data_IF_516080158175
#
_entry.id   IF_516080158175
#
_cell.length_a   1.000
_cell.length_b   1.000
_cell.length_c   1.000
_cell.angle_alpha   90.00
_cell.angle_beta   90.00
_cell.angle_gamma   90.00
#
_symmetry.space_group_name_H-M   'P 1'
#
loop_
_entity.id
_entity.type
_entity.pdbx_description
1 polymer ?
#
# COMPACT_ATOMS: atom_id res chain seq x y z
N UNK A 1 12.47 -3.68 24.22
CA UNK A 1 11.37 -3.86 25.04
C UNK A 1 10.24 -3.38 24.14
N UNK A 2 8.86 -3.73 24.61
CA UNK A 2 7.74 -2.95 23.76
C UNK A 2 8.32 -1.45 23.56
N UNK A 3 7.80 -1.05 22.45
CA UNK A 3 8.15 0.85 21.64
C UNK A 3 6.66 1.10 21.64
N UNK A 4 6.51 2.36 21.65
CA UNK A 4 6.07 3.12 20.98
C UNK A 4 5.20 3.44 20.33
N UNK A 5 4.06 3.40 19.71
CA UNK A 5 3.51 3.52 18.53
C UNK A 5 3.02 4.97 18.23
N UNK A 6 4.37 5.93 17.82
CA UNK A 6 3.94 7.50 17.69
C UNK A 6 2.69 7.70 16.88
N UNK A 7 2.16 6.87 15.80
CA UNK A 7 1.21 7.58 14.50
C UNK A 7 0.25 6.84 15.24
N UNK A 8 0.36 6.12 16.40
CA UNK A 8 -1.23 5.83 17.22
C UNK A 8 -1.14 6.39 18.56
N UNK A 9 -0.46 7.54 19.03
CA UNK A 9 0.21 7.76 20.50
C UNK A 9 -0.52 7.12 21.55
N UNK A 10 -0.03 5.77 21.50
CA UNK A 10 0.27 4.76 22.67
C UNK A 10 1.62 3.88 23.27
N UNK A 11 1.56 4.33 24.44
CA UNK A 11 2.96 4.03 24.76
C UNK A 11 3.39 2.41 24.42
N UNK A 12 2.53 1.67 23.90
CA UNK A 12 3.15 0.13 23.51
C UNK A 12 1.44 -0.41 22.59
N UNK A 13 1.68 -0.99 21.61
CA UNK A 13 0.93 -1.72 20.62
C UNK A 13 1.22 -3.01 20.17
N UNK A 14 0.31 -3.91 20.06
CA UNK A 14 0.73 -5.06 19.61
C UNK A 14 -1.05 -5.68 18.79
N UNK A 15 -0.25 -6.11 17.09
CA UNK A 15 -1.59 -6.97 16.89
C UNK A 15 -1.91 -8.21 17.25
N UNK A 16 -3.24 -8.22 17.74
CA UNK A 16 -3.92 -9.54 17.60
C UNK A 16 -5.33 -9.24 18.11
N UNK A 17 -5.78 -8.68 16.70
CA UNK A 17 -7.39 -8.95 16.08
C UNK A 17 -8.04 -9.39 15.24
N UNK A 18 -6.74 -9.94 14.22
CA UNK A 18 -6.90 -10.83 13.14
C UNK A 18 -6.13 -11.50 13.04
N UNK A 19 -5.88 -12.69 13.95
CA UNK A 19 -5.33 -13.95 14.01
C UNK A 19 -5.87 -14.57 12.47
N UNK A 20 -7.03 -14.57 12.23
CA UNK A 20 -7.22 -15.47 11.06
C UNK A 20 -6.43 -14.95 9.46
N UNK A 21 -6.09 -13.71 9.59
CA UNK A 21 -5.88 -13.32 8.05
C UNK A 21 -4.16 -12.87 8.28
N UNK A 22 -3.70 -12.57 9.43
CA UNK A 22 -2.34 -11.81 9.73
C UNK A 22 -1.64 -12.83 10.92
N UNK A 23 -0.19 -13.36 10.47
CA UNK A 23 0.32 -13.88 11.09
C UNK A 23 1.30 -13.61 12.68
N UNK A 24 1.64 -12.74 12.61
CA UNK A 24 1.67 -11.81 14.05
C UNK A 24 0.47 -12.08 15.09
N UNK A 25 -0.68 -11.55 14.20
CA UNK A 25 -1.72 -11.50 15.22
C UNK A 25 -1.92 -13.22 16.18
N UNK A 26 -1.99 -14.01 14.99
CA UNK A 26 -1.89 -15.67 15.49
C UNK A 26 -0.90 -15.84 16.67
N UNK A 27 0.36 -15.59 16.26
CA UNK A 27 1.08 -15.51 17.06
C UNK A 27 0.88 -14.67 18.42
N UNK A 28 0.46 -13.76 18.43
CA UNK A 28 0.18 -13.01 20.08
C UNK A 28 -1.14 -13.94 20.51
N UNK A 29 -1.98 -14.26 20.00
CA UNK A 29 -2.93 -15.16 20.39
C UNK A 29 -2.97 -16.53 21.09
N UNK A 30 -1.87 -16.68 20.54
CA UNK A 30 -1.13 -18.14 20.76
C UNK A 30 -0.48 -17.86 22.44
N UNK A 31 0.36 -16.46 22.34
CA UNK A 31 0.81 -16.44 23.56
C UNK A 31 -0.41 -16.18 24.56
N UNK A 32 -1.15 -15.47 24.45
CA UNK A 32 -2.71 -14.85 25.28
C UNK A 32 -3.35 -15.78 25.57
N UNK A 33 -3.72 -17.19 24.65
CA UNK A 33 -4.33 -17.88 25.20
C UNK A 33 -3.82 -19.63 25.80
N UNK A 34 -2.07 -19.66 26.10
CA UNK A 34 -1.51 -19.95 26.65
C UNK A 34 -1.65 -19.19 28.24
N UNK A 35 -0.85 -17.96 28.38
CA UNK A 35 -1.40 -16.73 29.30
C UNK A 35 -2.51 -17.24 30.56
N UNK A 36 -4.02 -16.72 29.76
CA UNK A 36 -5.07 -17.18 29.74
C UNK A 36 -5.31 -18.75 30.70
N UNK A 37 -4.95 -19.25 30.09
CA UNK A 37 -4.90 -21.47 30.70
C UNK A 37 -3.97 -21.64 31.59
N UNK A 38 -3.05 -20.23 31.89
CA UNK A 38 -1.62 -21.02 32.89
C UNK A 38 -0.56 -22.26 32.22
N UNK A 39 -0.89 -22.16 30.50
CA UNK A 39 -0.14 -22.83 30.34
C UNK A 39 1.35 -21.89 29.90
N UNK A 40 2.45 -22.69 29.36
CA UNK A 40 3.85 -22.36 29.54
C UNK A 40 3.21 -21.80 27.87
N UNK A 41 4.21 -20.40 27.77
CA UNK A 41 3.74 -19.66 26.51
C UNK A 41 4.67 -20.55 25.46
N UNK A 42 3.93 -20.58 24.47
CA UNK A 42 4.23 -21.34 22.97
C UNK A 42 5.94 -21.03 22.64
N UNK A 43 6.17 -19.40 22.77
CA UNK A 43 7.89 -19.34 22.34
C UNK A 43 8.41 -18.37 23.55
N UNK A 44 9.45 -18.53 23.93
CA UNK A 44 10.27 -18.35 25.05
C UNK A 44 10.55 -16.32 24.24
N UNK A 45 10.67 -15.66 25.41
CA UNK A 45 12.08 -14.65 24.87
C UNK A 45 13.28 -14.94 24.56
N UNK A 46 13.14 -14.28 23.52
CA UNK A 46 14.35 -14.53 22.31
C UNK A 46 14.46 -15.87 21.45
N UNK A 47 13.15 -16.56 21.36
CA UNK A 47 12.88 -17.73 20.74
C UNK A 47 13.57 -17.82 19.04
N UNK A 48 14.58 -18.36 19.10
CA UNK A 48 14.76 -18.45 17.41
C UNK A 48 13.75 -18.97 16.72
N UNK A 49 13.02 -19.92 16.87
CA UNK A 49 11.96 -20.38 15.93
C UNK A 49 10.83 -19.29 15.66
N UNK A 50 10.83 -18.34 16.80
CA UNK A 50 10.06 -17.37 16.96
C UNK A 50 10.23 -16.60 15.23
N UNK A 51 11.65 -16.35 15.54
CA UNK A 51 11.88 -15.09 14.70
C UNK A 51 12.42 -15.52 13.53
N UNK A 52 12.60 -16.54 13.12
CA UNK A 52 12.21 -17.70 11.93
C UNK A 52 11.11 -17.49 10.87
N UNK A 53 10.42 -17.83 11.92
CA UNK A 53 8.94 -18.06 11.56
C UNK A 53 8.10 -16.76 11.32
N UNK A 54 8.47 -15.34 12.14
CA UNK A 54 8.50 -13.95 11.45
C UNK A 54 8.96 -13.45 10.12
N UNK A 55 10.12 -13.84 9.99
CA UNK A 55 10.91 -13.79 8.56
C UNK A 55 10.21 -14.33 7.82
N UNK A 56 9.76 -15.76 7.86
CA UNK A 56 9.14 -16.73 6.67
C UNK A 56 7.87 -16.08 6.68
N UNK A 57 7.23 -15.18 7.32
CA UNK A 57 6.03 -14.14 6.94
C UNK A 57 5.74 -13.08 6.18
N UNK A 58 7.16 -12.68 6.73
CA UNK A 58 7.13 -11.32 6.35
C UNK A 58 7.86 -11.75 4.88
N UNK A 59 8.46 -12.53 4.59
CA UNK A 59 8.69 -12.72 2.88
C UNK A 59 8.03 -12.88 2.13
N UNK A 60 6.34 -13.71 2.87
CA UNK A 60 5.27 -14.66 1.91
C UNK A 60 4.61 -12.93 1.90
N UNK A 61 4.18 -12.19 3.06
CA UNK A 61 3.33 -11.20 2.80
C UNK A 61 4.01 -10.47 2.03
N UNK A 62 5.33 -9.60 1.82
CA UNK A 62 5.80 -8.50 0.95
C UNK A 62 5.78 -9.45 -0.01
N UNK A 63 5.97 -10.85 -1.01
CA UNK A 63 5.29 -11.52 -1.87
C UNK A 63 4.13 -11.19 -2.84
N UNK A 64 3.19 -11.49 -1.44
CA UNK A 64 1.68 -11.30 -1.48
C UNK A 64 1.53 -9.59 -1.90
N UNK A 65 1.91 -8.82 -1.08
CA UNK A 65 1.86 -6.71 -1.36
C UNK A 65 2.30 -7.05 -2.86
N UNK A 66 3.45 -7.20 -3.53
CA UNK A 66 3.85 -7.07 -4.77
C UNK A 66 2.70 -7.52 -5.47
N UNK A 67 2.25 -8.81 -5.48
CA UNK A 67 1.35 -9.46 -6.36
C UNK A 67 0.06 -8.31 -6.33
N UNK A 68 -0.69 -7.73 -5.29
CA UNK A 68 -1.73 -7.29 -5.42
C UNK A 68 -1.35 -5.99 -5.76
N UNK A 69 -0.05 -5.01 -5.71
CA UNK A 69 -0.06 -3.95 -5.87
C UNK A 69 0.07 -4.35 -7.82
N UNK A 70 0.37 -5.36 -8.14
CA UNK A 70 0.78 -5.26 -9.77
C UNK A 70 -0.60 -5.92 -10.29
N UNK A 71 -1.43 -6.68 -9.38
CA UNK A 71 -3.08 -6.67 -10.04
C UNK A 71 -3.80 -5.46 -9.83
N UNK A 72 -3.51 -4.87 -8.66
CA UNK A 72 -4.53 -3.53 -8.66
C UNK A 72 -3.92 -2.41 -9.77
N UNK A 73 -2.87 -2.55 -10.37
CA UNK A 73 -2.08 -1.59 -11.44
C UNK A 73 -2.64 -2.02 -12.08
N UNK A 74 -3.23 -3.28 -12.95
CA UNK A 74 -3.32 -3.60 -14.23
C UNK A 74 -5.01 -3.62 -14.40
N UNK A 75 -5.40 -3.71 -13.47
CA UNK A 75 -7.70 -4.01 -13.32
C UNK A 75 -7.46 -2.12 -13.32
N UNK A 76 -6.31 -1.13 -12.65
CA UNK A 76 -6.35 0.23 -13.14
C UNK A 76 -6.78 0.73 -14.78
N UNK A 77 -5.22 0.10 -15.27
CA UNK A 77 -5.19 0.31 -16.64
C UNK A 77 -6.25 -0.46 -17.62
N UNK A 78 -7.10 -1.44 -17.26
CA UNK A 78 -7.72 -2.14 -17.86
C UNK A 78 -8.86 -1.28 -17.52
N UNK A 79 -9.24 -0.51 -16.63
CA UNK A 79 -10.53 0.40 -16.58
C UNK A 79 -10.71 1.80 -17.75
N UNK A 80 -9.26 2.08 -17.89
CA UNK A 80 -8.86 3.55 -19.06
C UNK A 80 -9.60 2.89 -20.38
N UNK A 81 -9.53 1.63 -20.35
CA UNK A 81 -9.87 1.36 -21.78
C UNK A 81 -11.26 0.94 -21.89
N UNK A 82 -11.40 -0.17 -21.11
CA UNK A 82 -13.16 -0.45 -20.65
C UNK A 82 -14.12 0.58 -20.58
N UNK A 83 -13.53 1.98 -20.04
CA UNK A 83 -14.56 2.70 -19.95
C UNK A 83 -14.47 4.00 -21.03
N UNK A 84 -13.33 3.56 -22.26
CA UNK A 84 -13.00 4.57 -23.18
C UNK A 84 -12.51 5.88 -22.43
N UNK A 85 -11.56 6.33 -21.06
CA UNK A 85 -11.58 7.34 -20.20
C UNK A 85 -9.92 7.54 -21.14
N UNK A 86 -10.11 9.11 -21.64
CA UNK A 86 -9.28 9.60 -22.51
C UNK A 86 -8.35 10.86 -21.95
N UNK A 87 -9.30 10.97 -20.68
CA UNK A 87 -8.82 12.45 -20.03
C UNK A 87 -8.66 12.74 -18.47
N UNK A 88 -8.17 12.79 -17.31
CA UNK A 88 -8.17 12.77 -16.34
C UNK A 88 -7.98 13.43 -15.24
N UNK A 89 -8.38 13.95 -14.20
CA UNK A 89 -7.71 15.00 -12.93
C UNK A 89 -6.37 13.96 -12.71
N UNK A 90 -5.37 15.00 -11.97
CA UNK A 90 -4.71 13.80 -10.61
C UNK A 90 -4.01 14.67 -10.22
N UNK A 91 -3.78 14.42 -8.61
CA UNK A 91 -3.54 15.15 -7.56
C UNK A 91 -2.03 15.35 -7.75
N UNK A 92 -1.45 16.29 -7.44
CA UNK A 92 0.10 16.14 -7.27
C UNK A 92 0.53 16.01 -5.82
N UNK A 93 1.10 14.92 -6.00
CA UNK A 93 1.51 14.40 -4.39
C UNK A 93 3.51 15.14 -3.85
N UNK A 94 4.44 15.08 -5.01
CA UNK A 94 5.18 15.19 -5.13
C UNK A 94 6.56 15.31 -6.14
N UNK A 95 7.44 15.94 -6.56
CA UNK A 95 8.19 16.30 -7.65
C UNK A 95 7.11 15.64 -8.79
N UNK A 96 7.66 14.25 -9.84
CA UNK A 96 6.64 14.38 -10.76
C UNK A 96 5.73 13.37 -10.42
N UNK A 97 5.55 13.02 -9.10
CA UNK A 97 4.67 11.96 -8.90
C UNK A 97 2.92 12.13 -8.30
N UNK A 98 2.24 11.72 -9.10
CA UNK A 98 0.70 12.10 -9.67
C UNK A 98 -0.09 11.14 -8.64
N UNK A 99 -1.62 11.33 -7.96
CA UNK A 99 -2.44 10.58 -7.84
C UNK A 99 -3.84 10.47 -8.62
N UNK A 100 -4.11 10.07 -9.49
CA UNK A 100 -5.39 10.26 -10.38
C UNK A 100 -6.44 10.03 -9.77
N UNK A 101 -7.43 10.55 -9.86
CA UNK A 101 -8.70 11.09 -9.03
C UNK A 101 -9.72 10.18 -9.10
N UNK A 102 -10.28 9.51 -8.12
CA UNK A 102 -10.71 8.04 -8.08
C UNK A 102 -10.54 6.75 -8.49
N UNK A 103 -9.09 6.70 -8.78
CA UNK A 103 -8.03 5.48 -8.82
C UNK A 103 -7.33 5.51 -7.89
N UNK A 104 -7.09 4.31 -7.12
CA UNK A 104 -5.63 3.78 -6.43
C UNK A 104 -4.57 3.85 -7.48
N UNK A 105 -4.12 4.64 -8.48
CA UNK A 105 -3.11 4.50 -9.44
C UNK A 105 -2.58 5.92 -9.49
N UNK A 106 -1.03 5.44 -8.68
CA UNK A 106 -0.14 6.65 -8.48
C UNK A 106 0.60 6.50 -9.83
N UNK A 107 1.59 7.78 -10.58
CA UNK A 107 1.66 7.57 -11.17
C UNK A 107 3.06 8.75 -11.81
N UNK A 108 4.57 8.46 -12.10
CA UNK A 108 5.78 9.66 -12.68
C UNK A 108 5.07 10.21 -13.57
N UNK A 109 4.69 11.32 -14.41
CA UNK A 109 4.41 12.05 -15.08
C UNK A 109 5.25 13.39 -15.64
N UNK A 110 6.32 13.39 -16.79
CA UNK A 110 7.22 14.07 -16.92
C UNK A 110 6.53 15.37 -17.78
N UNK A 111 7.19 16.42 -17.38
CA UNK A 111 6.86 17.85 -18.15
C UNK A 111 5.64 18.33 -17.71
N UNK A 112 5.66 18.06 -15.74
CA UNK A 112 4.64 18.55 -15.15
C UNK A 112 4.86 20.17 -14.76
N UNK A 113 3.99 21.05 -14.86
CA UNK A 113 4.30 22.34 -14.33
C UNK A 113 5.04 22.55 -13.10
N UNK A 114 5.23 23.57 -12.58
CA UNK A 114 5.97 24.04 -11.32
C UNK A 114 4.44 23.64 -10.62
N UNK A 115 4.18 22.77 -9.25
CA UNK A 115 3.05 22.34 -8.18
C UNK A 115 3.08 22.60 -7.01
N UNK A 116 2.34 22.95 -6.35
CA UNK A 116 1.97 22.98 -4.78
C UNK A 116 1.34 21.70 -4.24
N UNK A 117 1.52 21.26 -2.80
CA UNK A 117 0.64 20.67 -2.33
C UNK A 117 -0.79 20.69 -2.42
N UNK A 118 -1.67 20.08 -2.91
CA UNK A 118 -2.98 20.07 -3.12
C UNK A 118 -3.55 20.64 -4.92
N UNK A 119 -2.49 20.67 -4.96
CA UNK A 119 -2.58 21.17 -6.89
C UNK A 119 -2.83 19.74 -7.53
N UNK A 120 -3.69 20.16 -8.62
CA UNK A 120 -4.13 19.13 -9.51
C UNK A 120 -3.47 19.70 -10.84
N UNK A 121 -3.62 18.53 -11.62
CA UNK A 121 -3.28 18.62 -12.78
C UNK A 121 -3.97 17.41 -14.17
N UNK A 122 -4.32 18.38 -15.22
CA UNK A 122 -5.22 17.64 -16.06
C UNK A 122 -4.09 17.23 -17.28
N UNK A 123 -4.72 15.43 -17.07
CA UNK A 123 -3.71 14.50 -18.26
C UNK A 123 -4.95 14.18 -19.50
N UNK A 124 -4.20 13.69 -20.56
CA UNK A 124 -4.63 12.71 -21.32
C UNK A 124 -3.96 11.61 -21.50
N UNK A 125 -4.68 10.44 -21.66
CA UNK A 125 -3.66 9.53 -21.65
C UNK A 125 -2.97 9.15 -23.44
N UNK A 126 -1.85 9.13 -23.46
CA UNK A 126 -1.43 9.02 -24.36
C UNK A 126 -1.01 7.34 -25.24
N UNK A 127 -1.06 6.17 -23.98
CA UNK A 127 -0.48 5.20 -24.47
C UNK A 127 -0.59 4.03 -22.78
N UNK A 128 -1.38 3.13 -23.34
CA UNK A 128 -1.75 1.96 -21.82
C UNK A 128 -0.64 1.18 -22.90
N UNK A 129 0.14 0.02 -21.66
CA UNK A 129 0.80 -1.28 -21.80
C UNK A 129 -0.11 -2.14 -20.66
N UNK A 130 -1.03 -2.75 -21.11
CA UNK A 130 -1.39 -3.70 -19.44
C UNK A 130 -0.04 -4.88 -19.48
N UNK A 131 0.44 -4.96 -20.07
CA UNK A 131 1.73 -6.04 -20.46
C UNK A 131 2.73 -5.66 -19.21
N UNK A 132 3.35 -4.55 -19.55
CA UNK A 132 4.14 -3.94 -18.89
C UNK A 132 3.83 -2.92 -18.10
N UNK A 133 2.38 -3.19 -17.39
CA UNK A 133 1.66 -2.50 -16.51
C UNK A 133 1.78 -0.42 -16.34
N UNK A 134 2.37 -0.57 -17.74
CA UNK A 134 2.86 1.02 -18.09
C UNK A 134 1.72 2.09 -18.30
N UNK A 135 1.48 3.06 -18.31
CA UNK A 135 0.59 4.11 -18.84
C UNK A 135 1.12 5.39 -18.91
N UNK A 136 1.17 6.22 -20.06
CA UNK A 136 1.96 7.44 -20.27
C UNK A 136 0.65 8.58 -20.55
N UNK A 137 1.00 9.08 -19.56
CA UNK A 137 -0.01 10.63 -20.09
C UNK A 137 1.10 11.86 -20.46
N UNK A 138 -0.20 12.79 -21.05
CA UNK A 138 0.50 14.26 -21.66
C UNK A 138 -0.31 15.33 -21.13
N UNK A 139 0.96 16.23 -20.43
CA UNK A 139 0.29 17.12 -19.49
C UNK A 139 -0.74 17.94 -20.23
N UNK A 140 -1.93 18.38 -19.62
CA UNK A 140 -2.79 19.50 -20.68
C UNK A 140 -2.71 20.94 -19.86
N UNK A 141 -1.86 20.82 -18.82
CA UNK A 141 -2.32 22.05 -17.68
C UNK A 141 -2.76 21.94 -16.74
N UNK A 142 -2.37 22.36 -15.62
CA UNK A 142 -3.51 22.67 -14.45
C UNK A 142 -5.03 22.76 -14.26
N UNK A 143 -5.24 21.91 -13.16
CA UNK A 143 -6.78 21.92 -13.12
C UNK A 143 -7.48 22.86 -12.57
N UNK A 144 -8.22 23.71 -13.12
CA UNK A 144 -9.01 25.32 -12.38
C UNK A 144 -9.48 24.28 -11.22
N UNK A 145 -9.24 24.90 -10.26
CA UNK A 145 -9.95 24.89 -8.54
C UNK A 145 -11.26 25.24 -8.87
N UNK A 146 -12.05 24.14 -8.89
CA UNK A 146 -13.22 24.72 -8.47
C UNK A 146 -13.82 25.63 -7.70
#
# INVERSE_FOLDING_TARGET
AAEPHVGLGVAQYAWATSPLRRAADFVNQQQIVAMIRGETPRYKRGDADLFARLRDFDQAYNAYADFQYQMERFWCLRWFTQENVSDVTALWVKDDLVRIDGLPLAVRVAGLPEMQPGERVRLQVARIDELALEIEFRVLGKAETA
#
